data_IF_952652615202
#
_entry.id   IF_952652615202
#
_cell.length_a   1.000
_cell.length_b   1.000
_cell.length_c   1.000
_cell.angle_alpha   90.00
_cell.angle_beta   90.00
_cell.angle_gamma   90.00
#
_symmetry.space_group_name_H-M   'P 1'
#
loop_
_entity.id
_entity.type
_entity.pdbx_description
1 polymer ?
#
# COMPACT_ATOMS: atom_id res chain seq x y z
N UNK A 1 5.82 -2.54 20.48
CA UNK A 1 4.78 -3.01 19.79
C UNK A 1 3.55 -2.36 20.49
N UNK A 2 2.57 -2.31 19.50
CA UNK A 2 1.19 -2.22 19.93
C UNK A 2 0.07 -3.46 20.05
N UNK A 3 -0.93 -3.51 20.93
CA UNK A 3 -1.43 -4.32 20.89
C UNK A 3 -3.25 -3.65 20.35
N UNK A 4 -3.68 -4.90 19.37
CA UNK A 4 -4.85 -4.28 18.74
C UNK A 4 -5.87 -5.33 18.89
N UNK A 5 -6.95 -5.14 19.25
CA UNK A 5 -8.30 -6.40 19.71
C UNK A 5 -8.92 -6.06 18.25
N UNK A 6 -9.43 -7.07 17.62
CA UNK A 6 -10.07 -6.97 16.42
C UNK A 6 -10.91 -8.41 16.39
N UNK A 7 -12.45 -8.62 15.87
CA UNK A 7 -13.09 -9.36 15.71
C UNK A 7 -12.69 -9.90 14.53
N UNK A 8 -12.36 -11.26 14.43
CA UNK A 8 -12.37 -12.04 12.81
C UNK A 8 -12.42 -13.55 12.86
N UNK A 9 -12.02 -13.95 12.12
CA UNK A 9 -12.97 -15.37 11.60
C UNK A 9 -11.54 -16.44 12.34
N UNK A 10 -11.41 -16.90 12.90
CA UNK A 10 -10.56 -17.79 13.77
C UNK A 10 -10.19 -19.09 12.87
N UNK A 11 -11.32 -19.83 12.05
CA UNK A 11 -11.17 -20.84 11.58
C UNK A 11 -10.38 -20.27 10.16
N UNK A 12 -9.99 -19.31 9.68
CA UNK A 12 -9.47 -18.76 8.24
C UNK A 12 -8.30 -18.64 8.98
N UNK A 13 -8.27 -17.72 10.42
CA UNK A 13 -6.74 -17.39 10.70
C UNK A 13 -5.82 -19.02 11.01
N UNK A 14 -6.33 -19.85 11.50
CA UNK A 14 -5.96 -21.25 11.85
C UNK A 14 -5.58 -22.29 10.74
N UNK A 15 -6.45 -21.99 9.76
CA UNK A 15 -5.78 -22.61 8.24
C UNK A 15 -4.74 -22.28 7.81
N UNK A 16 -4.33 -20.47 7.86
CA UNK A 16 -2.81 -20.11 7.47
C UNK A 16 -1.59 -21.01 8.46
N UNK A 17 -2.07 -20.88 9.70
CA UNK A 17 -0.95 -21.18 10.49
C UNK A 17 -0.91 -22.95 10.21
N UNK A 18 -1.28 -23.54 10.29
CA UNK A 18 -1.46 -25.10 9.50
C UNK A 18 -0.59 -25.37 8.12
N UNK A 19 -0.73 -24.11 7.46
CA UNK A 19 0.14 -24.26 5.93
C UNK A 19 1.51 -23.89 6.54
N UNK A 20 1.44 -22.71 6.74
CA UNK A 20 2.86 -22.00 7.08
C UNK A 20 3.09 -22.05 7.98
N UNK A 21 2.93 -23.05 9.47
CA UNK A 21 3.53 -23.33 10.17
C UNK A 21 3.76 -21.94 10.95
N UNK A 22 3.39 -21.05 11.35
CA UNK A 22 3.58 -19.77 11.63
C UNK A 22 2.66 -19.14 12.77
N UNK A 23 3.28 -18.08 13.36
CA UNK A 23 2.16 -18.06 14.70
C UNK A 23 0.89 -17.31 14.14
N UNK A 24 0.13 -17.06 14.67
CA UNK A 24 -1.29 -16.87 14.59
C UNK A 24 -0.77 -15.08 14.86
N UNK A 25 -0.27 -14.11 15.19
CA UNK A 25 0.07 -13.34 15.70
C UNK A 25 1.40 -12.45 13.76
N UNK A 26 2.17 -13.43 13.47
CA UNK A 26 2.61 -13.48 12.29
C UNK A 26 1.77 -13.64 11.00
N UNK A 27 1.13 -14.87 10.92
CA UNK A 27 0.30 -14.22 9.95
C UNK A 27 -1.14 -13.14 9.90
N UNK A 28 -1.38 -13.06 10.98
CA UNK A 28 -2.28 -11.43 11.13
C UNK A 28 -1.13 -10.11 10.68
N UNK A 29 -0.42 -10.29 11.08
CA UNK A 29 0.45 -8.95 10.64
C UNK A 29 1.19 -8.61 9.06
N UNK A 30 1.43 -10.18 8.89
CA UNK A 30 1.87 -10.29 7.38
C UNK A 30 0.48 -9.87 6.56
N UNK A 31 -0.35 -10.60 6.78
CA UNK A 31 -2.00 -10.20 6.40
C UNK A 31 -2.48 -8.71 6.29
N UNK A 32 -1.92 -7.87 7.39
CA UNK A 32 -2.61 -6.25 7.53
C UNK A 32 -1.39 -5.98 6.92
N UNK A 33 0.08 -5.82 6.89
CA UNK A 33 0.90 -4.86 5.79
C UNK A 33 0.92 -5.15 4.26
N UNK A 34 0.22 -6.58 3.73
CA UNK A 34 -0.19 -6.98 2.34
C UNK A 34 -1.10 -6.27 2.26
N UNK A 35 -2.29 -6.13 2.89
CA UNK A 35 -3.40 -5.78 3.20
C UNK A 35 -3.31 -4.12 2.77
N UNK A 36 -2.53 -3.67 2.72
CA UNK A 36 -2.87 -2.37 3.47
C UNK A 36 -1.89 -1.50 2.11
N UNK A 37 -1.02 -2.16 1.84
CA UNK A 37 -0.56 -2.27 0.19
C UNK A 37 -1.33 -2.07 -0.87
N UNK A 38 -2.28 -3.07 -1.10
CA UNK A 38 -3.17 -3.57 -1.90
C UNK A 38 -4.27 -2.21 -1.89
N UNK A 39 -4.87 -2.53 -0.65
CA UNK A 39 -5.56 -1.23 -0.25
C UNK A 39 -5.38 0.29 -1.12
N UNK A 40 -4.26 0.83 -0.24
CA UNK A 40 -3.55 1.91 -0.89
C UNK A 40 -3.32 2.17 -2.23
N UNK A 41 -3.03 0.79 -3.10
CA UNK A 41 -3.29 0.60 -4.79
C UNK A 41 -4.82 0.79 -5.19
N UNK A 42 -5.50 0.02 -4.61
CA UNK A 42 -6.93 0.26 -4.82
C UNK A 42 -7.52 1.82 -5.24
N UNK A 43 -7.51 2.28 -3.56
CA UNK A 43 -7.80 3.91 -3.54
C UNK A 43 -7.05 4.55 -4.82
N UNK A 44 -6.15 4.59 -5.16
CA UNK A 44 -5.33 5.37 -5.83
C UNK A 44 -5.53 5.33 -7.14
N UNK A 45 -5.87 3.82 -7.56
CA UNK A 45 -6.57 3.38 -8.87
C UNK A 45 -8.05 4.13 -8.83
N UNK A 46 -9.01 3.73 -7.73
CA UNK A 46 -10.28 4.59 -7.75
C UNK A 46 -10.30 6.39 -7.74
N UNK A 47 -9.21 6.78 -7.73
CA UNK A 47 -8.69 8.34 -7.87
C UNK A 47 -8.79 9.36 -6.51
N UNK A 48 -8.92 8.39 -5.68
CA UNK A 48 -9.60 8.94 -4.16
C UNK A 48 -8.04 9.12 -3.11
N UNK A 49 -7.06 9.12 -3.78
CA UNK A 49 -6.03 9.20 -3.18
C UNK A 49 -4.90 9.78 -4.15
N UNK A 50 -3.90 10.78 -3.94
CA UNK A 50 -2.82 11.08 -4.61
C UNK A 50 -1.59 10.22 -4.67
N UNK A 51 -0.80 10.27 -5.41
CA UNK A 51 0.23 9.30 -5.16
C UNK A 51 1.15 8.86 -3.98
N UNK A 52 1.68 10.94 -3.28
CA UNK A 52 1.88 10.67 -2.06
C UNK A 52 0.95 10.19 -1.18
N UNK A 53 0.12 9.96 -0.91
CA UNK A 53 -1.02 9.85 0.07
C UNK A 53 -0.98 8.62 -0.45
N UNK A 54 -1.17 7.90 -1.16
CA UNK A 54 -1.17 6.31 -1.12
C UNK A 54 0.04 5.83 -1.45
N UNK A 55 1.59 6.14 -1.56
CA UNK A 55 2.46 5.84 -0.70
C UNK A 55 2.76 5.79 1.25
N UNK A 56 2.01 7.15 1.50
CA UNK A 56 1.82 7.06 2.59
C UNK A 56 0.86 6.12 3.61
N UNK A 57 0.00 5.71 2.67
CA UNK A 57 -0.98 4.79 3.15
C UNK A 57 -0.40 3.14 3.10
N UNK A 58 0.31 3.23 1.68
CA UNK A 58 1.26 1.98 1.48
C UNK A 58 2.19 1.58 2.52
N UNK A 59 2.93 2.27 3.36
CA UNK A 59 3.49 2.76 3.92
C UNK A 59 5.28 2.15 3.58
N UNK A 60 5.19 3.39 2.43
CA UNK A 60 6.33 2.87 1.43
C UNK A 60 6.84 4.23 0.91
N UNK A 61 8.22 4.30 0.90
CA UNK A 61 8.73 5.05 -0.49
C UNK A 61 7.65 5.40 -1.81
N UNK A 62 7.86 6.87 -2.15
CA UNK A 62 7.55 7.00 -3.65
C UNK A 62 7.55 6.47 -4.66
N UNK A 63 8.58 5.94 -4.88
CA UNK A 63 9.55 5.21 -5.71
C UNK A 63 8.90 3.82 -5.43
N UNK A 64 8.67 2.89 -4.35
CA UNK A 64 8.59 2.19 -4.09
C UNK A 64 6.78 1.81 -4.20
N UNK A 65 6.45 2.78 -4.21
CA UNK A 65 4.77 3.10 -4.88
C UNK A 65 4.53 2.56 -6.06
N UNK A 66 5.23 3.06 -6.65
CA UNK A 66 5.38 3.45 -8.38
C UNK A 66 5.39 1.72 -8.51
N UNK A 67 6.20 1.60 -7.68
CA UNK A 67 6.53 0.16 -8.28
C UNK A 67 5.21 -1.21 -7.52
N UNK A 68 5.31 -0.68 -6.82
CA UNK A 68 3.80 -1.05 -6.48
C UNK A 68 2.30 -1.15 -6.99
N UNK A 69 2.25 0.60 -8.26
CA UNK A 69 1.39 0.66 -8.92
C UNK A 69 1.92 -0.49 -10.58
N UNK A 70 2.72 -0.61 -11.09
CA UNK A 70 3.39 -1.34 -11.98
C UNK A 70 2.66 -2.78 -12.07
N UNK A 71 3.56 -3.62 -10.54
CA UNK A 71 3.32 -4.70 -9.84
C UNK A 71 1.40 -5.05 -10.02
N UNK A 72 0.62 -4.51 -9.99
CA UNK A 72 -1.12 -4.18 -10.29
C UNK A 72 -1.53 -3.45 -11.14
N UNK A 73 -0.61 -3.82 -12.19
CA UNK A 73 -0.90 -3.15 -13.61
C UNK A 73 -1.63 -2.00 -13.64
N UNK A 74 -1.33 -0.99 -12.63
CA UNK A 74 -2.38 0.29 -12.60
C UNK A 74 -1.21 1.32 -13.39
N UNK A 75 -1.61 1.96 -14.47
CA UNK A 75 -1.44 2.98 -14.95
C UNK A 75 -0.78 4.56 -13.92
N UNK A 76 -0.13 5.45 -14.00
CA UNK A 76 -0.02 6.42 -13.91
C UNK A 76 -1.24 7.00 -13.82
N UNK A 77 -1.96 8.15 -12.96
CA UNK A 77 -2.80 9.15 -14.00
C UNK A 77 -1.86 10.19 -13.62
N UNK A 78 -1.06 10.08 -14.79
CA UNK A 78 -0.45 11.82 -14.59
C UNK A 78 -0.48 12.02 -16.04
N UNK A 79 -1.04 13.10 -16.29
CA UNK A 79 -0.92 14.06 -17.82
C UNK A 79 0.52 15.00 -18.14
N UNK A 80 0.80 15.55 -19.15
CA UNK A 80 2.33 15.76 -18.88
C UNK A 80 2.04 17.00 -18.54
N UNK A 81 1.41 18.09 -17.72
CA UNK A 81 1.01 19.38 -17.18
C UNK A 81 1.67 19.17 -15.91
N UNK A 82 1.07 17.77 -15.27
CA UNK A 82 1.21 17.08 -13.92
C UNK A 82 2.81 17.51 -14.14
N UNK A 83 3.47 16.66 -15.04
CA UNK A 83 5.23 16.34 -14.58
C UNK A 83 5.63 17.69 -14.59
N UNK A 84 5.23 18.85 -15.86
CA UNK A 84 5.78 20.12 -15.68
C UNK A 84 5.31 20.65 -14.30
N UNK A 85 4.77 20.59 -13.94
CA UNK A 85 4.43 20.89 -12.70
C UNK A 85 5.30 21.05 -11.32
N UNK A 86 5.54 19.59 -11.56
CA UNK A 86 6.54 18.58 -10.32
C UNK A 86 7.76 19.33 -10.73
N UNK A 87 8.07 19.13 -11.50
CA UNK A 87 9.61 19.87 -12.59
C UNK A 87 9.62 21.12 -11.85
N UNK A 88 8.92 21.97 -11.86
CA UNK A 88 9.09 23.32 -11.54
C UNK A 88 8.70 23.56 -10.14
N UNK A 89 8.45 22.86 -9.13
CA UNK A 89 8.34 22.21 -8.05
C UNK A 89 9.49 22.27 -7.30
N UNK A 90 9.95 20.89 -8.10
CA UNK A 90 11.55 21.26 -7.62
C UNK A 90 12.82 21.91 -7.96
N UNK A 91 12.39 22.59 -9.17
CA UNK A 91 13.40 23.92 -9.45
C UNK A 91 13.30 24.82 -8.59
N UNK A 92 12.02 25.48 -7.46
CA UNK A 92 11.84 26.03 -6.78
C UNK A 92 12.70 25.90 -5.87
N UNK A 93 12.79 24.28 -5.45
CA UNK A 93 13.12 23.84 -4.00
C UNK A 93 14.88 23.56 -3.73
N UNK A 94 15.81 23.21 -5.15
CA UNK A 94 16.44 23.63 -4.95
C UNK A 94 17.36 24.71 -5.75
#
# INVERSE_FOLDING_TARGET
METVSTRLDLETINLFEKVLKEKKSQVVRELVESGRKRKAVELYKLKKVSLGLGAKLAGVSLSEFFDLLREHDVYLNLEMEDAKQALNTARKLL
#
